data_IF_438100291039
#
_entry.id   IF_438100291039
#
_cell.length_a   1.000
_cell.length_b   1.000
_cell.length_c   1.000
_cell.angle_alpha   90.00
_cell.angle_beta   90.00
_cell.angle_gamma   90.00
#
_symmetry.space_group_name_H-M   'P 1'
#
loop_
_entity.id
_entity.type
_entity.pdbx_description
1 polymer ?
#
# COMPACT_ATOMS: atom_id res chain seq x y z
N UNK A 1 23.78 -12.45 -1.31
CA UNK A 1 22.47 -12.82 -0.92
C UNK A 1 21.84 -13.23 -2.53
N UNK A 2 21.08 -14.15 -2.40
CA UNK A 2 20.44 -14.37 -3.42
C UNK A 2 18.40 -13.32 -3.23
N UNK A 3 18.11 -12.74 -3.83
CA UNK A 3 16.69 -11.87 -3.63
C UNK A 3 15.59 -12.76 -3.88
N UNK A 4 14.77 -12.95 -3.01
CA UNK A 4 13.26 -13.70 -3.38
C UNK A 4 12.72 -12.65 -4.77
N UNK A 5 12.04 -13.68 -5.93
CA UNK A 5 10.78 -12.78 -6.41
C UNK A 5 9.84 -12.62 -5.49
N UNK A 6 8.61 -11.62 -6.29
CA UNK A 6 7.83 -11.46 -5.87
C UNK A 6 7.12 -12.69 -5.33
N UNK A 7 6.60 -13.19 -6.64
CA UNK A 7 6.12 -14.94 -6.26
C UNK A 7 6.71 -15.60 -4.83
N UNK A 8 7.82 -15.42 -4.83
CA UNK A 8 8.38 -16.23 -3.20
C UNK A 8 7.79 -15.73 -2.25
N UNK A 9 7.70 -14.01 -2.17
CA UNK A 9 7.53 -13.05 -1.07
C UNK A 9 5.83 -12.90 -1.04
N UNK A 10 4.93 -13.55 -1.69
CA UNK A 10 3.55 -13.35 -1.63
C UNK A 10 3.35 -14.86 -0.94
N UNK A 11 4.22 -15.96 -0.86
CA UNK A 11 3.85 -16.85 0.16
C UNK A 11 3.79 -16.21 1.74
N UNK A 12 4.50 -15.53 2.47
CA UNK A 12 4.22 -14.80 3.36
C UNK A 12 2.87 -13.83 3.60
N UNK A 13 2.31 -13.94 5.08
CA UNK A 13 0.83 -13.44 5.27
C UNK A 13 1.54 -12.08 5.74
N UNK A 14 2.33 -11.55 6.06
CA UNK A 14 2.66 -10.66 6.34
C UNK A 14 4.34 -10.24 5.28
N UNK A 15 3.75 -8.57 5.06
CA UNK A 15 5.22 -8.33 3.70
C UNK A 15 5.67 -6.42 4.32
N UNK A 16 6.57 -6.62 4.69
CA UNK A 16 7.22 -4.98 5.39
C UNK A 16 6.99 -4.51 4.29
N UNK A 17 6.64 -3.19 4.34
CA UNK A 17 6.55 -2.11 3.34
C UNK A 17 7.42 -1.02 4.00
N UNK A 18 8.72 -1.35 3.90
CA UNK A 18 9.46 0.45 4.56
C UNK A 18 9.63 1.20 3.65
N UNK A 19 9.96 2.63 3.77
CA UNK A 19 9.89 3.63 2.77
C UNK A 19 11.50 3.77 3.01
N UNK A 20 11.87 4.33 1.58
CA UNK A 20 13.36 5.16 2.15
C UNK A 20 13.68 6.39 1.79
N UNK A 21 14.51 6.59 0.16
CA UNK A 21 14.56 7.88 -0.53
C UNK A 21 12.67 8.35 -0.63
N UNK A 22 11.97 7.46 -0.54
CA UNK A 22 10.77 7.62 -1.51
C UNK A 22 9.78 6.36 -1.00
N UNK A 23 8.56 6.42 -0.80
CA UNK A 23 7.62 5.13 -1.10
C UNK A 23 8.16 4.50 -1.14
N UNK A 24 7.39 3.03 -0.76
CA UNK A 24 8.30 1.74 -0.10
C UNK A 24 7.30 1.36 -1.76
N UNK A 25 8.23 0.63 -2.72
CA UNK A 25 7.47 0.84 -4.20
C UNK A 25 7.37 -0.42 -3.89
N UNK A 26 7.48 -1.33 -3.15
CA UNK A 26 6.42 -2.92 -2.68
C UNK A 26 4.87 -2.92 -2.52
N UNK A 27 4.50 -1.77 -1.78
CA UNK A 27 3.16 -1.49 -1.06
C UNK A 27 1.99 -1.75 -2.12
N UNK A 28 2.21 -1.50 -3.29
CA UNK A 28 0.76 -1.61 -4.35
C UNK A 28 0.64 -3.17 -5.09
N UNK A 29 1.74 -4.37 -4.88
CA UNK A 29 1.56 -5.72 -4.96
C UNK A 29 1.24 -6.01 -3.86
N UNK A 30 1.61 -5.50 -2.77
CA UNK A 30 1.77 -6.36 -1.38
C UNK A 30 0.07 -6.22 -1.18
N UNK A 31 0.03 -4.90 -1.18
CA UNK A 31 -2.04 -4.56 -1.34
C UNK A 31 -2.74 -4.72 -2.03
N UNK A 32 -1.81 -5.27 -3.31
CA UNK A 32 -2.73 -6.09 -4.35
C UNK A 32 -3.15 -7.70 -4.16
N UNK A 33 -2.42 -8.39 -3.00
CA UNK A 33 -2.41 -9.60 -2.98
C UNK A 33 -3.39 -9.84 -1.70
N UNK A 34 -3.00 -11.22 -1.53
CA UNK A 34 -3.31 -11.44 -0.09
C UNK A 34 -2.55 -11.59 1.38
N UNK A 35 -1.13 -10.98 1.24
CA UNK A 35 -0.38 -10.74 1.89
C UNK A 35 -0.81 -9.19 2.74
N UNK A 36 -0.42 -8.59 3.75
CA UNK A 36 -0.40 -8.03 4.64
C UNK A 36 0.20 -6.82 4.76
N UNK A 37 0.23 -5.34 4.29
CA UNK A 37 1.15 -4.76 4.58
C UNK A 37 1.17 -4.38 5.86
N UNK A 38 2.80 -4.07 5.96
CA UNK A 38 3.25 -3.91 7.62
C UNK A 38 4.34 -2.63 7.60
N UNK A 39 4.12 -1.34 8.26
CA UNK A 39 4.78 -0.18 7.81
C UNK A 39 4.50 0.53 8.71
N UNK A 40 5.67 1.50 8.76
CA UNK A 40 4.94 2.97 9.47
C UNK A 40 4.34 3.75 8.87
N UNK A 41 4.23 4.80 9.19
CA UNK A 41 3.13 5.92 8.68
C UNK A 41 3.62 6.27 7.37
N UNK A 42 2.72 6.61 6.49
CA UNK A 42 3.44 6.82 5.42
C UNK A 42 3.88 8.05 5.27
N UNK A 43 4.75 8.55 4.65
CA UNK A 43 5.31 10.19 4.60
C UNK A 43 5.33 10.78 3.43
N UNK A 44 5.79 9.67 2.43
CA UNK A 44 5.62 10.15 0.74
C UNK A 44 4.19 10.23 -0.11
N UNK A 45 4.37 10.19 -1.11
CA UNK A 45 2.52 10.80 -1.89
C UNK A 45 2.94 10.15 -3.16
N UNK A 46 2.51 9.30 -4.04
CA UNK A 46 2.38 9.07 -5.17
C UNK A 46 0.94 9.09 -5.79
N UNK A 47 0.85 8.85 -7.14
CA UNK A 47 -0.65 8.34 -7.64
C UNK A 47 -1.61 7.37 -7.13
N UNK A 48 -1.46 6.36 -6.31
CA UNK A 48 -1.50 5.83 -4.95
C UNK A 48 -2.10 6.37 -3.72
N UNK A 49 -2.25 7.55 -3.91
CA UNK A 49 -2.57 7.89 -2.47
C UNK A 49 -2.28 7.18 -1.19
N UNK A 50 -1.05 7.30 -0.95
CA UNK A 50 -0.65 6.70 0.57
C UNK A 50 -0.94 7.20 1.57
N UNK A 51 -1.20 8.90 1.65
CA UNK A 51 -1.65 9.65 2.41
C UNK A 51 -3.00 9.53 2.92
N UNK A 52 -3.74 8.99 2.34
CA UNK A 52 -5.58 8.05 3.05
C UNK A 52 -5.28 6.91 3.22
N UNK A 53 -4.26 6.10 3.23
CA UNK A 53 -4.35 4.83 3.91
C UNK A 53 -4.39 4.77 5.28
N UNK A 54 -5.42 3.99 6.08
CA UNK A 54 -6.24 4.15 7.32
C UNK A 54 -5.01 3.30 7.98
N UNK A 55 -4.31 3.52 9.15
CA UNK A 55 -3.87 2.45 9.96
C UNK A 55 -5.02 1.10 10.76
N UNK A 56 -4.56 0.19 10.35
CA UNK A 56 -5.06 -0.71 11.09
C UNK A 56 -6.39 -1.14 10.30
N UNK A 57 -6.20 -0.44 9.09
CA UNK A 57 -7.77 -0.93 8.29
C UNK A 57 -7.50 -1.06 6.48
N UNK A 58 -6.26 -0.58 6.28
CA UNK A 58 -5.31 -0.54 4.86
C UNK A 58 -4.08 -1.21 5.17
N UNK A 59 -3.48 -1.55 6.25
CA UNK A 59 -2.29 -1.47 6.32
C UNK A 59 -1.88 -2.14 8.04
N UNK A 60 -1.24 -3.12 8.73
CA UNK A 60 -0.65 -2.94 10.00
C UNK A 60 0.99 -1.84 10.27
N UNK A 61 -0.20 -0.97 11.28
CA UNK A 61 0.74 0.50 11.79
C UNK A 61 2.11 -0.41 12.72
N UNK A 62 3.26 0.35 12.15
CA UNK A 62 4.10 -0.29 12.85
C UNK A 62 4.91 1.37 13.74
N UNK A 63 5.06 1.38 14.61
CA UNK A 63 6.24 2.71 14.76
C UNK A 63 7.75 2.54 13.86
N UNK A 64 7.85 3.93 13.57
CA UNK A 64 9.09 3.83 13.24
C UNK A 64 10.71 3.15 13.84
N UNK A 65 10.91 3.16 14.66
CA UNK A 65 11.65 2.38 15.39
C UNK A 65 11.61 0.82 14.94
N UNK A 66 10.39 0.21 15.30
CA UNK A 66 9.82 -0.81 14.46
C UNK A 66 10.19 -1.49 15.37
N UNK A 67 9.67 -0.82 17.33
CA UNK A 67 9.87 -1.67 18.40
C UNK A 67 8.67 -2.60 18.69
N UNK A 68 7.77 -2.58 18.19
CA UNK A 68 6.26 -2.94 18.09
C UNK A 68 6.04 -4.00 17.19
N UNK A 69 6.59 -4.00 16.58
CA UNK A 69 6.65 -5.12 15.15
C UNK A 69 6.33 -6.42 15.39
N UNK A 70 6.78 -6.84 16.30
CA UNK A 70 6.79 -8.70 16.92
C UNK A 70 5.38 -8.72 17.63
N UNK A 71 4.84 -7.88 18.79
CA UNK A 71 3.88 -7.65 19.32
C UNK A 71 2.76 -7.13 18.33
N UNK A 72 2.35 -6.38 17.33
CA UNK A 72 1.78 -6.09 16.31
C UNK A 72 1.37 -7.84 15.04
N UNK A 73 2.14 -8.00 14.74
CA UNK A 73 2.43 -9.35 13.88
C UNK A 73 1.76 -10.39 15.06
N UNK A 74 1.71 -10.76 16.07
CA UNK A 74 1.32 -11.70 17.01
C UNK A 74 -0.11 -11.79 17.36
N UNK A 75 -0.61 -10.27 17.69
CA UNK A 75 -1.63 -9.56 17.72
C UNK A 75 -2.67 -10.26 16.12
N UNK A 76 -2.41 -9.83 15.07
CA UNK A 76 -3.00 -10.54 13.98
C UNK A 76 -2.51 -12.15 13.88
N UNK A 77 -1.78 -12.44 13.74
CA UNK A 77 -1.88 -13.76 13.76
C UNK A 77 -3.42 -14.80 14.38
N UNK A 78 -3.23 -13.86 16.11
CA UNK A 78 -4.23 -14.55 16.97
C UNK A 78 -5.69 -13.58 16.56
N UNK A 79 -5.83 -12.91 15.79
CA UNK A 79 -7.02 -12.12 15.30
C UNK A 79 -7.28 -12.38 13.54
N UNK A 80 -7.36 -13.79 13.00
CA UNK A 80 -7.43 -14.05 11.81
C UNK A 80 -8.59 -12.60 11.17
N UNK A 81 -9.65 -12.91 11.91
CA UNK A 81 -11.01 -11.37 10.92
C UNK A 81 -10.69 -10.26 11.25
N UNK A 82 -9.95 -10.02 11.59
CA UNK A 82 -9.31 -8.54 12.18
C UNK A 82 -7.90 -8.79 10.53
N UNK A 83 -7.58 -9.41 10.19
CA UNK A 83 -6.47 -9.52 9.40
C UNK A 83 -7.05 -9.44 7.89
N UNK A 84 -8.20 -10.60 7.87
CA UNK A 84 -8.99 -10.48 7.10
C UNK A 84 -9.54 -9.11 5.94
N UNK A 85 -10.08 -8.61 6.89
CA UNK A 85 -10.87 -7.54 7.06
C UNK A 85 -9.64 -6.23 6.84
N UNK A 86 -8.36 -6.09 6.96
CA UNK A 86 -7.55 -5.43 6.68
C UNK A 86 -6.82 -6.16 4.71
N UNK A 87 -7.42 -7.22 4.65
CA UNK A 87 -7.04 -7.63 2.84
C UNK A 87 -8.07 -6.89 1.97
N UNK A 88 -9.35 -6.98 2.51
CA UNK A 88 -10.54 -6.78 2.19
C UNK A 88 -10.43 -5.50 1.78
N UNK A 89 -10.29 -3.98 2.72
CA UNK A 89 -9.90 -2.76 2.67
C UNK A 89 -9.05 -2.52 1.52
N UNK A 90 -7.45 -3.36 1.61
CA UNK A 90 -6.91 -3.04 0.27
C UNK A 90 -7.06 -3.25 -0.42
N UNK A 91 -7.79 -4.40 -0.99
CA UNK A 91 -8.44 -4.73 -2.87
C UNK A 91 -9.05 -3.61 -2.58
N UNK A 92 -10.37 -3.63 -2.07
CA UNK A 92 -11.38 -2.16 -2.07
C UNK A 92 -10.27 -0.61 -2.29
N UNK A 93 -9.26 -0.72 -1.74
CA UNK A 93 -8.52 0.87 -2.58
C UNK A 93 -7.46 0.21 -3.56
N UNK A 94 -7.04 -0.77 -3.91
CA UNK A 94 -6.34 -1.09 -4.87
C UNK A 94 -7.61 -0.71 -6.06
N UNK A 95 -8.82 -1.27 -6.01
CA UNK A 95 -9.36 -1.24 -6.82
C UNK A 95 -9.71 -0.38 -7.92
N UNK A 96 -9.52 0.72 -6.51
CA UNK A 96 -10.16 2.06 -7.45
C UNK A 96 -8.82 2.63 -8.96
N UNK A 97 -7.80 1.75 -9.08
CA UNK A 97 -6.65 2.28 -9.91
C UNK A 97 -6.92 0.96 -10.67
N UNK A 98 -7.36 0.11 -10.87
CA UNK A 98 -7.42 -1.03 -12.02
C UNK A 98 -8.10 -0.73 -13.46
N UNK A 99 -9.26 0.40 -13.31
CA UNK A 99 -9.90 0.66 -13.93
C UNK A 99 -8.82 1.45 -15.14
N UNK A 100 -8.73 1.20 -16.58
CA UNK A 100 -7.73 1.56 -17.38
C UNK A 100 -8.28 2.59 -17.91
N UNK A 101 -9.82 2.51 -18.32
CA UNK A 101 -10.29 4.01 -19.07
C UNK A 101 -10.48 4.48 -18.16
N UNK A 102 -10.51 5.10 -17.07
CA UNK A 102 -10.97 5.68 -15.69
C UNK A 102 -9.30 6.10 -15.64
N UNK A 103 -8.33 5.60 -15.49
CA UNK A 103 -6.88 6.02 -15.34
C UNK A 103 -6.52 7.03 -16.99
N UNK A 104 -6.86 6.34 -17.76
CA UNK A 104 -6.31 7.51 -19.08
C UNK A 104 -6.77 8.70 -19.43
N UNK A 105 -8.64 8.54 -18.76
CA UNK A 105 -9.09 10.13 -18.82
C UNK A 105 -8.69 10.47 -17.66
N UNK A 106 -8.40 10.13 -16.46
CA UNK A 106 -7.61 11.23 -14.82
C UNK A 106 -6.29 11.54 -15.90
N UNK A 107 -5.70 10.96 -16.31
CA UNK A 107 -4.41 11.29 -17.26
C UNK A 107 -4.58 12.38 -18.16
N UNK A 108 -5.64 12.58 -18.97
CA UNK A 108 -6.17 13.57 -19.88
C UNK A 108 -6.78 14.63 -19.36
N UNK A 109 -7.35 14.39 -18.04
CA UNK A 109 -7.95 15.32 -17.33
C UNK A 109 -6.70 16.54 -16.48
N UNK A 110 -5.97 15.20 -16.29
CA UNK A 110 -4.61 16.40 -15.27
C UNK A 110 -3.49 17.12 -16.17
N UNK A 111 -3.34 16.34 -17.82
CA UNK A 111 -2.25 17.23 -18.69
C UNK A 111 -3.85 18.86 -19.24
N UNK A 112 -5.27 18.54 -19.31
CA UNK A 112 -5.60 19.88 -19.75
C UNK A 112 -5.91 20.63 -18.38
N UNK A 113 -5.83 20.22 -17.30
CA UNK A 113 -5.86 20.83 -16.42
C UNK A 113 -4.79 21.67 -16.31
N UNK A 114 -3.07 21.36 -16.45
CA UNK A 114 -1.97 21.53 -16.66
C UNK A 114 -2.04 22.58 -17.78
N UNK A 115 -2.23 22.72 -18.76
CA UNK A 115 -1.91 23.71 -19.54
C UNK A 115 -3.25 24.88 -19.59
N UNK A 116 -4.40 24.85 -19.39
CA UNK A 116 -5.10 25.83 -18.65
C UNK A 116 -4.90 26.61 -17.58
N UNK A 117 -3.90 25.83 -16.92
CA UNK A 117 -3.08 26.54 -15.83
C UNK A 117 -1.53 27.46 -16.01
N UNK A 118 -1.13 26.91 -16.94
CA UNK A 118 -0.03 27.18 -17.10
C UNK A 118 0.64 27.67 -18.89
N UNK A 119 -0.94 28.75 -19.30
CA UNK A 119 -1.28 29.07 -20.42
C UNK A 119 -0.79 28.83 -21.49
N UNK A 120 -0.91 27.56 -22.13
CA UNK A 120 -0.73 26.57 -23.05
C UNK A 120 -2.31 26.08 -23.69
#
# INVERSE_FOLDING_TARGET
>A
AKRMTINEQLHYKFILCLEGNDVASNLKWVMSSNSIAVMPKPKFETWFMEGILVADQHYILIKDDYSDLEEKLNFYIENPKKASSIIENAHNHVSKFQDQQTEDLLSLMVIDKYFKKTNY
#
